data_IF_491501018897
#
_entry.id   IF_491501018897
#
_cell.length_a   1.000
_cell.length_b   1.000
_cell.length_c   1.000
_cell.angle_alpha   90.00
_cell.angle_beta   90.00
_cell.angle_gamma   90.00
#
_symmetry.space_group_name_H-M   'P 1'
#
loop_
_entity.id
_entity.type
_entity.pdbx_description
1 polymer ?
#
# COMPACT_ATOMS: atom_id res chain seq x y z
N UNK A 1 -12.40 10.31 -13.14
CA UNK A 1 -11.45 10.32 -11.41
C UNK A 1 -10.03 10.29 -11.87
N UNK A 2 -9.48 11.87 -11.11
CA UNK A 2 -7.96 10.99 -10.63
C UNK A 2 -8.01 9.99 -9.47
N UNK A 3 -7.08 9.14 -9.36
CA UNK A 3 -6.73 8.24 -8.76
C UNK A 3 -5.80 8.44 -7.31
N UNK A 4 -6.14 8.12 -6.31
CA UNK A 4 -5.35 8.78 -4.71
C UNK A 4 -4.92 8.07 -3.90
N UNK A 5 -4.26 7.98 -2.98
CA UNK A 5 -3.80 7.17 -1.91
C UNK A 5 -4.70 7.95 -0.54
N UNK A 6 -5.24 7.38 0.23
CA UNK A 6 -5.84 7.65 1.53
C UNK A 6 -5.13 7.44 2.61
N UNK A 7 -4.50 8.49 3.40
CA UNK A 7 -3.66 7.62 4.74
C UNK A 7 -4.21 7.69 5.74
N UNK A 8 -4.68 6.85 6.22
CA UNK A 8 -5.63 7.00 7.48
C UNK A 8 -4.62 6.89 8.74
N UNK A 9 -4.89 7.54 9.64
CA UNK A 9 -4.22 8.07 11.31
C UNK A 9 -5.13 7.02 11.72
N UNK A 10 -4.43 5.85 12.86
CA UNK A 10 -4.92 5.51 13.83
C UNK A 10 -4.73 5.76 15.32
N UNK A 11 -5.58 6.23 15.54
CA UNK A 11 -5.69 7.08 17.06
C UNK A 11 -5.49 6.38 18.42
N UNK A 12 -5.41 6.91 19.66
CA UNK A 12 -5.38 5.93 21.04
C UNK A 12 -6.29 5.21 21.22
N UNK A 13 -7.40 5.41 20.66
CA UNK A 13 -8.70 4.58 21.14
C UNK A 13 -8.81 3.55 19.98
N UNK A 14 -7.90 3.29 19.03
CA UNK A 14 -7.87 2.36 17.89
C UNK A 14 -9.00 3.13 16.74
N UNK A 15 -9.32 3.97 16.71
CA UNK A 15 -10.38 4.25 15.54
C UNK A 15 -9.25 4.56 14.53
N UNK A 16 -9.62 4.28 13.14
CA UNK A 16 -8.95 4.51 12.06
C UNK A 16 -9.70 5.24 10.93
N UNK A 17 -8.95 7.04 10.89
CA UNK A 17 -9.43 7.84 10.19
C UNK A 17 -9.13 8.31 9.55
N UNK A 18 -10.04 8.70 8.13
CA UNK A 18 -8.99 9.55 7.17
C UNK A 18 -8.08 10.67 7.13
N UNK A 19 -7.03 10.46 7.39
CA UNK A 19 -6.05 11.90 7.85
C UNK A 19 -5.84 12.97 6.81
N UNK A 20 -5.64 12.34 5.45
CA UNK A 20 -5.14 13.31 4.27
C UNK A 20 -5.32 11.92 3.21
N UNK A 21 -5.40 12.95 1.97
CA UNK A 21 -5.99 12.22 0.93
C UNK A 21 -4.00 12.57 -0.06
N UNK A 22 -3.15 12.08 -0.21
CA UNK A 22 -2.43 12.20 -1.58
C UNK A 22 -2.76 11.84 -3.36
N UNK A 23 -2.93 12.83 -3.39
CA UNK A 23 -3.24 12.60 -5.13
C UNK A 23 -2.34 11.94 -6.21
N UNK A 24 -3.13 11.62 -7.29
CA UNK A 24 -2.35 10.54 -7.98
C UNK A 24 -1.49 9.20 -7.82
N UNK A 25 -2.05 8.46 -7.59
CA UNK A 25 -1.73 6.88 -6.71
C UNK A 25 -0.72 6.18 -7.46
N UNK A 26 -1.04 6.40 -8.62
CA UNK A 26 0.36 5.78 -9.80
C UNK A 26 1.71 6.26 -9.32
N UNK A 27 1.86 7.60 -8.72
CA UNK A 27 3.38 7.63 -7.56
C UNK A 27 3.46 7.06 -6.27
N UNK A 28 2.64 6.33 -6.27
CA UNK A 28 2.89 5.70 -5.03
C UNK A 28 3.22 3.95 -5.52
N UNK A 29 2.14 3.16 -5.35
CA UNK A 29 2.76 1.58 -5.18
C UNK A 29 3.08 1.13 -6.48
N UNK A 30 2.53 1.72 -7.74
CA UNK A 30 2.60 0.86 -8.97
C UNK A 30 4.18 2.05 -9.37
N UNK A 31 4.34 2.95 -8.60
CA UNK A 31 6.00 3.38 -9.50
C UNK A 31 6.78 2.84 -8.44
N UNK A 32 6.95 2.47 -7.00
CA UNK A 32 7.56 1.93 -6.51
C UNK A 32 7.81 0.39 -7.04
N UNK A 33 6.64 -0.49 -7.35
CA UNK A 33 6.69 -1.76 -7.87
C UNK A 33 7.84 -2.00 -8.99
N UNK A 34 7.19 -0.61 -9.93
CA UNK A 34 8.57 -0.78 -11.07
C UNK A 34 9.72 -0.50 -10.96
N UNK A 35 9.90 0.72 -10.02
CA UNK A 35 11.82 0.88 -9.56
C UNK A 35 12.02 -0.04 -9.32
N UNK A 36 11.31 -1.50 -8.07
CA UNK A 36 12.43 -2.57 -7.75
C UNK A 36 12.02 -3.50 -8.56
N UNK A 37 11.07 -3.63 -9.13
CA UNK A 37 11.31 -4.06 -10.95
C UNK A 37 12.64 -4.45 -11.66
N UNK A 38 12.54 -2.78 -11.92
CA UNK A 38 13.46 -2.66 -12.50
C UNK A 38 14.81 -2.59 -12.15
N UNK A 39 15.60 -2.46 -11.01
CA UNK A 39 16.49 -2.59 -10.20
C UNK A 39 17.27 -4.05 -9.88
N UNK A 40 16.10 -5.03 -9.47
CA UNK A 40 16.63 -6.42 -8.30
C UNK A 40 15.91 -7.38 -9.41
N UNK A 41 15.10 -7.36 -10.54
CA UNK A 41 14.51 -8.59 -10.78
C UNK A 41 15.25 -8.55 -13.09
N UNK A 42 15.44 -9.97 -13.13
CA UNK A 42 15.55 -9.95 -14.46
C UNK A 42 14.43 -9.55 -15.42
N UNK A 43 14.35 -9.38 -16.77
CA UNK A 43 13.39 -8.84 -17.46
C UNK A 43 12.77 -9.87 -17.71
N UNK A 44 11.09 -9.04 -17.26
CA UNK A 44 9.94 -10.23 -17.81
C UNK A 44 9.95 -10.74 -19.46
N UNK A 45 9.78 -11.85 -19.04
CA UNK A 45 9.64 -12.80 -20.44
C UNK A 45 7.94 -12.86 -20.44
N UNK A 46 7.19 -12.70 -20.74
CA UNK A 46 5.86 -12.89 -21.40
C UNK A 46 5.45 -14.32 -22.09
N UNK A 47 4.84 -14.92 -21.66
CA UNK A 47 4.42 -16.52 -22.13
C UNK A 47 4.43 -16.76 -23.54
N UNK A 48 3.66 -15.65 -23.92
CA UNK A 48 3.81 -15.71 -25.65
C UNK A 48 5.18 -15.30 -26.39
N UNK A 49 5.91 -14.72 -25.76
CA UNK A 49 6.98 -14.72 -26.12
C UNK A 49 7.91 -16.38 -26.67
N UNK A 50 8.14 -16.25 -28.14
CA UNK A 50 8.56 -17.88 -28.33
C UNK A 50 9.76 -18.11 -27.81
N UNK A 51 10.04 -19.84 -27.32
CA UNK A 51 10.98 -19.73 -26.60
C UNK A 51 12.82 -19.48 -27.58
N UNK A 52 12.79 -19.48 -28.77
CA UNK A 52 13.66 -19.19 -29.13
C UNK A 52 14.31 -17.45 -29.26
N UNK A 53 13.44 -16.98 -29.20
CA UNK A 53 13.86 -15.05 -28.46
C UNK A 53 14.19 -15.39 -27.23
N UNK A 54 15.73 -15.17 -27.27
CA UNK A 54 16.68 -15.16 -25.89
C UNK A 54 16.31 -14.24 -24.91
N UNK A 55 16.06 -13.96 -23.69
CA UNK A 55 15.53 -12.76 -22.74
C UNK A 55 16.67 -11.50 -23.05
N UNK A 56 17.16 -11.24 -23.34
CA UNK A 56 18.18 -10.53 -23.81
C UNK A 56 17.03 -9.32 -25.13
N UNK A 57 16.62 -10.45 -25.60
CA UNK A 57 16.09 -10.11 -26.84
C UNK A 57 14.70 -9.76 -26.74
N UNK A 58 14.10 -10.17 -25.52
CA UNK A 58 12.80 -9.91 -25.60
C UNK A 58 12.13 -8.06 -25.54
N UNK A 59 12.82 -7.06 -25.33
CA UNK A 59 12.45 -5.81 -24.92
C UNK A 59 12.42 -5.49 -26.72
N UNK A 60 13.52 -5.90 -27.30
CA UNK A 60 13.62 -5.85 -28.93
C UNK A 60 12.91 -6.56 -29.96
N UNK A 61 12.37 -7.78 -29.38
CA UNK A 61 11.48 -8.87 -30.12
C UNK A 61 9.97 -7.72 -29.64
N UNK A 62 9.29 -7.17 -28.71
CA UNK A 62 7.99 -7.25 -28.21
C UNK A 62 8.16 -5.13 -28.96
N UNK A 63 9.12 -4.78 -28.88
CA UNK A 63 9.38 -3.14 -28.93
C UNK A 63 8.77 -2.52 -28.40
N UNK A 64 8.89 -2.65 -26.72
CA UNK A 64 8.62 -2.50 -25.83
C UNK A 64 9.34 -3.56 -23.87
N UNK A 65 9.89 -2.70 -23.41
CA UNK A 65 10.23 -3.52 -21.99
C UNK A 65 8.46 -3.62 -21.12
N UNK A 66 8.69 -5.34 -21.40
CA UNK A 66 7.36 -5.86 -20.90
C UNK A 66 7.63 -5.62 -18.86
N UNK A 67 6.52 -5.08 -18.32
CA UNK A 67 6.69 -5.07 -17.24
C UNK A 67 5.77 -5.89 -16.01
N UNK A 68 5.99 -6.11 -15.30
CA UNK A 68 4.85 -6.96 -14.58
C UNK A 68 3.58 -6.29 -13.97
N UNK A 69 2.65 -7.23 -14.56
CA UNK A 69 1.10 -5.83 -14.16
C UNK A 69 -0.01 -6.80 -13.40
N UNK A 70 0.27 -7.91 -13.21
CA UNK A 70 -0.76 -9.46 -12.95
C UNK A 70 -0.30 -9.37 -11.28
N UNK A 71 -1.74 -9.90 -10.56
CA UNK A 71 -1.41 -10.68 -9.18
C UNK A 71 0.23 -11.28 -8.91
N UNK A 72 -0.23 -12.23 -9.99
CA UNK A 72 0.91 -13.42 -9.97
C UNK A 72 2.30 -12.79 -10.62
N UNK A 73 2.65 -12.11 -11.30
CA UNK A 73 3.46 -11.45 -12.14
C UNK A 73 4.50 -10.10 -10.54
N UNK A 74 3.24 -9.45 -9.83
CA UNK A 74 3.73 -8.95 -8.79
C UNK A 74 4.09 -9.75 -7.45
N UNK A 75 3.94 -10.93 -7.82
CA UNK A 75 4.17 -11.52 -6.03
C UNK A 75 6.06 -10.92 -6.56
N UNK A 76 6.19 -11.79 -7.40
CA UNK A 76 8.02 -11.44 -7.52
C UNK A 76 8.79 -10.06 -6.56
N UNK A 77 7.83 -9.24 -7.14
CA UNK A 77 8.32 -7.88 -6.50
C UNK A 77 8.26 -7.84 -5.20
N UNK A 78 6.65 -8.50 -4.68
CA UNK A 78 6.54 -8.42 -3.18
C UNK A 78 7.86 -9.00 -2.60
N UNK A 79 7.97 -10.58 -3.05
CA UNK A 79 8.75 -11.18 -2.51
C UNK A 79 10.31 -10.58 -2.73
N UNK A 80 10.74 -9.49 -3.06
CA UNK A 80 11.59 -8.43 -2.54
C UNK A 80 12.06 -8.99 -1.28
N UNK A 81 11.19 -8.11 -0.63
CA UNK A 81 10.97 -8.05 0.78
C UNK A 81 12.06 -8.82 1.72
N UNK A 82 11.65 -10.17 1.84
CA UNK A 82 12.32 -10.98 2.39
C UNK A 82 13.81 -11.54 1.43
N UNK A 83 14.17 -11.16 1.08
CA UNK A 83 15.30 -11.17 0.41
C UNK A 83 16.38 -10.34 0.44
N UNK A 84 18.12 -10.88 0.40
CA UNK A 84 18.80 -9.84 0.82
C UNK A 84 19.32 -9.05 -0.30
N UNK A 85 18.66 -8.62 -1.80
CA UNK A 85 18.74 -8.25 -3.07
C UNK A 85 18.27 -6.61 -2.33
N UNK A 86 17.47 -6.30 -1.72
CA UNK A 86 17.26 -4.67 -1.29
C UNK A 86 17.99 -4.33 0.37
N UNK A 87 17.61 -3.57 0.33
CA UNK A 87 18.26 -2.78 1.09
C UNK A 87 17.13 -2.45 2.30
N UNK A 88 17.04 -1.48 3.30
CA UNK A 88 16.22 -1.62 4.52
C UNK A 88 15.03 -0.29 4.13
N UNK A 89 16.08 0.44 3.25
CA UNK A 89 15.38 1.63 2.71
C UNK A 89 14.46 1.24 1.71
N UNK A 90 14.96 0.64 0.78
CA UNK A 90 14.23 -0.84 -0.25
C UNK A 90 12.61 -0.89 0.06
N UNK A 91 13.30 -2.19 1.69
CA UNK A 91 11.99 -2.56 2.29
C UNK A 91 10.98 -1.47 3.25
N UNK A 92 11.49 -0.46 3.95
CA UNK A 92 10.38 0.26 4.47
C UNK A 92 9.06 0.78 2.93
N UNK A 93 9.76 1.20 1.73
CA UNK A 93 8.66 1.71 0.99
C UNK A 93 8.38 0.79 0.09
N UNK A 94 8.41 -0.59 -0.13
CA UNK A 94 8.12 -2.05 -0.50
C UNK A 94 6.72 -2.23 0.55
N UNK A 95 7.01 -2.36 1.97
CA UNK A 95 6.55 -2.87 3.08
C UNK A 95 5.47 -2.17 2.95
N UNK A 96 5.49 -0.59 2.94
CA UNK A 96 4.24 0.29 3.24
C UNK A 96 3.42 0.10 2.14
N UNK A 97 3.52 -0.80 1.50
CA UNK A 97 2.56 -0.76 0.04
C UNK A 97 1.86 -2.23 -0.09
N UNK A 98 1.86 -2.84 1.04
CA UNK A 98 1.15 -4.43 1.34
C UNK A 98 0.10 -4.27 2.23
N UNK A 99 -0.68 -4.68 1.83
CA UNK A 99 -2.92 -4.42 1.86
C UNK A 99 -2.35 -4.77 3.85
N UNK A 100 -3.40 -4.26 4.95
CA UNK A 100 -3.22 -4.32 5.99
C UNK A 100 -1.84 -4.06 6.75
N UNK A 101 -1.14 -3.39 6.39
CA UNK A 101 0.45 -2.62 7.24
C UNK A 101 -0.30 -1.75 8.02
N UNK A 102 0.29 -1.49 8.51
CA UNK A 102 0.56 -0.30 9.74
C UNK A 102 1.74 -0.27 10.31
N UNK A 103 2.38 1.39 10.26
CA UNK A 103 3.52 1.54 10.77
C UNK A 103 2.99 2.14 12.24
N UNK A 104 3.56 1.54 13.47
CA UNK A 104 3.64 2.57 14.72
C UNK A 104 4.54 4.07 14.58
N UNK A 105 3.94 5.14 15.69
CA UNK A 105 4.47 5.94 15.34
C UNK A 105 5.55 6.25 16.17
N UNK A 106 6.13 5.07 16.68
CA UNK A 106 7.39 4.99 17.36
C UNK A 106 8.69 4.58 15.67
N UNK A 107 8.12 3.92 14.78
CA UNK A 107 8.75 3.69 13.84
C UNK A 107 8.71 4.93 12.60
N UNK A 108 8.05 6.06 12.46
CA UNK A 108 7.68 7.41 11.75
C UNK A 108 8.97 8.09 11.14
N UNK A 109 10.16 7.74 11.92
CA UNK A 109 10.98 8.56 11.88
C UNK A 109 12.55 7.74 10.90
N UNK A 110 12.50 6.49 10.96
CA UNK A 110 12.55 5.19 10.16
C UNK A 110 11.94 5.58 8.87
N UNK A 111 10.82 5.57 9.01
CA UNK A 111 10.27 5.50 7.65
C UNK A 111 10.07 6.43 6.85
N UNK A 112 10.21 8.12 7.33
CA UNK A 112 10.42 9.57 6.90
C UNK A 112 11.46 9.19 6.34
N UNK A 113 12.45 8.76 7.02
CA UNK A 113 13.99 8.29 6.58
C UNK A 113 14.45 7.79 5.34
N UNK A 114 13.24 6.72 4.84
CA UNK A 114 13.07 5.75 3.64
C UNK A 114 13.18 6.73 2.61
N UNK A 115 11.58 7.38 3.11
CA UNK A 115 10.33 7.94 1.97
C UNK A 115 11.27 8.91 1.05
N UNK A 116 12.50 9.96 1.82
CA UNK A 116 13.17 11.45 1.25
C UNK A 116 14.68 10.40 0.89
N UNK A 117 15.09 9.11 1.39
CA UNK A 117 15.92 8.59 0.45
C UNK A 117 15.71 7.84 -0.68
N UNK A 118 14.48 7.13 -0.60
CA UNK A 118 14.58 6.01 -1.83
C UNK A 118 14.29 6.78 -3.49
N UNK A 119 14.49 7.99 -3.35
CA UNK A 119 14.91 9.02 -4.66
C UNK A 119 15.71 10.09 -4.31
N UNK A 120 16.39 10.07 -4.65
CA UNK A 120 17.71 11.26 -5.02
C UNK A 120 17.66 12.08 -6.34
N UNK A 121 16.87 11.62 -7.49
CA UNK A 121 16.04 12.24 -8.33
C UNK A 121 14.83 13.35 -8.60
N UNK A 122 14.45 14.53 -8.80
CA UNK A 122 13.80 14.98 -8.78
C UNK A 122 12.35 14.72 -9.77
N UNK A 123 11.16 14.49 -9.13
CA UNK A 123 9.89 13.93 -10.69
C UNK A 123 9.73 12.74 -10.61
N UNK A 124 8.86 11.90 -9.67
CA UNK A 124 8.30 10.78 -10.00
C UNK A 124 7.49 10.27 -8.80
N UNK A 125 7.70 10.43 -7.70
CA UNK A 125 6.78 9.88 -6.90
C UNK A 125 6.17 10.62 -5.76
N UNK A 126 5.07 10.37 -4.77
CA UNK A 126 4.70 10.88 -3.69
C UNK A 126 5.23 10.97 -2.56
N UNK A 127 6.28 10.06 -2.33
CA UNK A 127 6.79 9.86 -1.03
C UNK A 127 7.40 10.98 -0.25
N UNK A 128 7.65 11.96 -0.74
CA UNK A 128 8.21 13.17 -0.09
C UNK A 128 6.97 13.84 0.35
N UNK A 129 5.84 13.96 -0.39
CA UNK A 129 4.87 14.42 -0.16
C UNK A 129 3.92 13.46 1.53
N UNK A 130 4.15 12.33 1.42
CA UNK A 130 3.80 11.68 2.55
C UNK A 130 4.78 11.75 3.40
N UNK A 131 5.89 11.96 3.48
CA UNK A 131 6.76 11.87 4.41
C UNK A 131 6.70 13.60 5.35
N UNK A 132 6.74 14.61 4.72
CA UNK A 132 5.95 16.01 4.79
C UNK A 132 4.45 15.41 5.94
N UNK A 133 3.77 14.72 5.36
CA UNK A 133 2.68 14.46 6.54
C UNK A 133 2.96 13.31 7.53
N UNK A 134 3.62 12.81 7.54
CA UNK A 134 3.84 12.01 8.59
C UNK A 134 4.62 12.97 9.98
N UNK A 135 5.65 13.79 9.20
CA UNK A 135 6.31 14.35 9.79
C UNK A 135 5.29 15.98 10.84
N UNK A 136 4.01 16.00 10.32
CA UNK A 136 2.65 16.48 10.71
C UNK A 136 2.27 15.38 11.67
N UNK A 137 1.73 14.39 11.75
CA UNK A 137 0.93 13.15 12.16
C UNK A 137 1.97 13.03 13.36
N UNK A 138 3.57 12.96 13.15
CA UNK A 138 4.56 12.76 14.50
C UNK A 138 4.01 14.04 15.48
N UNK A 139 3.36 15.25 15.30
CA UNK A 139 3.15 16.05 16.41
C UNK A 139 2.23 16.01 16.92
N UNK A 140 1.30 15.18 16.25
CA UNK A 140 -0.38 14.86 16.94
C UNK A 140 -0.12 13.46 18.20
N UNK A 141 -0.38 14.30 19.47
CA UNK A 141 -0.49 13.40 20.60
C UNK A 141 -1.29 12.44 20.46
N UNK A 142 -2.39 12.06 19.66
CA UNK A 142 -3.26 11.26 19.76
C UNK A 142 -3.02 10.02 18.70
N UNK A 143 -2.50 10.44 17.90
CA UNK A 143 -2.11 9.48 16.82
C UNK A 143 -1.14 8.20 16.65
N UNK A 144 -1.08 7.10 17.14
CA UNK A 144 -0.16 5.84 17.39
C UNK A 144 0.29 5.62 16.15
N UNK A 145 -0.07 5.09 14.85
CA UNK A 145 0.10 4.93 14.11
C UNK A 145 -0.21 5.09 12.41
N UNK A 146 -0.01 4.71 11.26
CA UNK A 146 -0.06 5.07 10.05
C UNK A 146 -0.66 4.33 9.18
N UNK A 147 -1.51 4.31 8.30
CA UNK A 147 -1.99 2.82 7.38
C UNK A 147 -2.51 3.88 6.02
N UNK A 148 -2.56 2.74 5.04
CA UNK A 148 -2.99 3.40 3.85
C UNK A 148 -4.46 2.19 2.85
N UNK A 149 -4.62 3.10 2.02
CA UNK A 149 -5.54 2.54 1.24
C UNK A 149 -5.80 3.32 -0.16
N UNK A 150 -5.40 2.53 -1.52
CA UNK A 150 -5.16 3.26 -2.80
C UNK A 150 -6.77 3.67 -3.36
N UNK A 151 -7.31 4.26 -3.49
CA UNK A 151 -8.85 4.82 -4.78
C UNK A 151 -8.84 3.07 -5.65
N UNK A 152 -7.78 2.79 -6.13
CA UNK A 152 -7.65 2.05 -6.81
C UNK A 152 -8.34 0.29 -6.14
N UNK A 153 -8.18 0.03 -5.21
CA UNK A 153 -8.61 -1.11 -4.86
C UNK A 153 -9.90 -1.00 -3.80
N UNK A 154 -10.34 -1.98 -2.96
CA UNK A 154 -11.28 -1.88 -2.30
C UNK A 154 -10.36 -0.85 -1.07
N UNK A 155 -11.35 -0.08 0.39
CA UNK A 155 -10.82 0.56 0.99
C UNK A 155 -11.06 -0.78 2.57
N UNK A 156 -9.56 -1.11 2.81
CA UNK A 156 -9.44 -2.52 3.92
C UNK A 156 -9.24 -1.56 5.00
N UNK A 157 -9.69 -0.63 5.83
CA UNK A 157 -9.96 -0.07 6.46
C UNK A 157 -11.25 0.30 7.11
N UNK A 158 -11.87 0.02 6.10
CA UNK A 158 -13.58 -0.05 6.39
C UNK A 158 -14.05 -1.55 6.88
N UNK A 159 -14.98 -1.45 7.94
CA UNK A 159 -15.30 -2.55 8.07
C UNK A 159 -17.08 -2.35 7.32
N UNK A 160 -17.20 -3.53 6.83
CA UNK A 160 -18.50 -3.87 6.04
C UNK A 160 -19.87 -4.35 6.55
N UNK A 161 -20.78 -4.26 7.14
CA UNK A 161 -21.55 -4.88 7.69
C UNK A 161 -22.85 -4.49 7.07
N UNK A 162 -23.49 -5.91 6.61
CA UNK A 162 -24.71 -6.25 6.11
C UNK A 162 -25.90 -5.77 7.12
N UNK A 163 -26.64 -4.90 6.63
CA UNK A 163 -27.75 -4.43 7.94
C UNK A 163 -29.43 -4.54 6.69
N UNK A 164 -30.08 -4.70 8.02
CA UNK A 164 -31.88 -4.69 7.25
C UNK A 164 -32.28 -3.30 7.31
N UNK A 165 -33.67 -2.92 6.90
CA UNK A 165 -33.99 -1.43 6.72
C UNK A 165 -34.77 -1.16 8.08
N UNK A 166 -34.52 -2.17 8.85
CA UNK A 166 -34.78 -1.97 10.29
C UNK A 166 -33.57 -1.22 11.55
N UNK A 167 -32.42 -1.37 11.03
CA UNK A 167 -31.09 -0.94 11.13
C UNK A 167 -30.82 0.55 11.18
N UNK A 168 -30.53 1.23 12.73
CA UNK A 168 -30.90 2.40 12.83
C UNK A 168 -29.76 3.77 12.05
N UNK A 169 -29.01 2.73 11.28
CA UNK A 169 -28.00 3.64 10.65
C UNK A 169 -28.19 3.22 8.74
N UNK A 170 -29.21 2.29 8.53
CA UNK A 170 -29.70 2.15 7.10
C UNK A 170 -29.39 3.63 6.53
N UNK A 171 -29.75 4.55 6.92
CA UNK A 171 -30.15 5.72 5.84
C UNK A 171 -29.01 6.29 5.99
N UNK A 172 -28.02 6.38 6.14
CA UNK A 172 -26.41 6.82 6.39
C UNK A 172 -25.61 6.46 6.00
N UNK A 173 -25.51 5.56 5.24
CA UNK A 173 -24.26 5.15 4.47
C UNK A 173 -24.32 3.91 2.69
N UNK A 174 -25.83 4.32 2.39
CA UNK A 174 -26.44 3.11 1.29
C UNK A 174 -25.52 2.63 0.28
N UNK A 175 -24.68 1.53 0.05
CA UNK A 175 -24.76 1.06 -1.29
C UNK A 175 -25.56 0.15 -1.41
N UNK A 176 -26.63 0.16 -2.56
CA UNK A 176 -27.98 -0.58 -2.40
C UNK A 176 -27.16 -2.17 -3.15
N UNK A 177 -27.63 -2.93 -2.16
CA UNK A 177 -27.60 -4.31 -3.68
C UNK A 177 -29.77 -4.57 -3.86
N UNK A 178 -29.96 -4.43 -4.96
CA UNK A 178 -31.43 -4.53 -5.36
C UNK A 178 -32.04 -6.02 -4.58
N UNK A 179 -31.04 -6.83 -4.49
CA UNK A 179 -31.66 -8.43 -4.16
C UNK A 179 -32.30 -8.93 -3.13
N UNK A 180 -32.33 -8.27 -2.14
CA UNK A 180 -32.42 -8.65 -0.86
C UNK A 180 -32.86 -7.71 0.44
N UNK A 181 -33.04 -6.76 0.06
CA UNK A 181 -33.86 -5.70 1.25
C UNK A 181 -32.45 -5.08 2.04
N UNK A 182 -31.08 -5.67 2.12
CA UNK A 182 -29.99 -5.43 2.34
C UNK A 182 -28.95 -4.29 2.04
N UNK A 183 -28.69 -3.33 3.14
CA UNK A 183 -27.87 -2.70 2.32
C UNK A 183 -26.45 -3.01 3.02
N UNK A 184 -25.37 -1.97 2.28
CA UNK A 184 -24.40 -2.08 2.82
C UNK A 184 -23.96 -0.70 4.38
N UNK A 185 -23.13 -0.93 4.94
CA UNK A 185 -22.80 0.33 5.42
C UNK A 185 -21.59 0.37 6.19
N UNK A 186 -20.58 1.29 5.90
CA UNK A 186 -19.33 1.42 6.30
C UNK A 186 -19.79 1.48 7.99
N UNK A 187 -18.64 0.59 8.71
CA UNK A 187 -18.94 1.03 10.03
C UNK A 187 -17.55 1.50 10.53
N UNK A 188 -16.90 2.60 11.47
CA UNK A 188 -15.68 3.19 11.70
C UNK A 188 -15.09 1.85 12.11
N UNK A 189 -13.75 1.54 11.42
CA UNK A 189 -12.68 0.76 11.51
C UNK A 189 -12.05 1.05 13.14
N UNK A 190 -11.78 -0.01 13.52
CA UNK A 190 -11.06 -0.14 15.01
C UNK A 190 -10.25 -1.28 15.02
N UNK A 191 -9.16 -0.79 15.48
CA UNK A 191 -8.17 -1.91 15.14
C UNK A 191 -8.08 -2.77 16.74
N UNK A 192 -8.46 -2.14 17.53
CA UNK A 192 -8.53 -3.44 18.70
C UNK A 192 -10.18 -4.46 18.88
N UNK A 193 -10.74 -3.83 17.92
CA UNK A 193 -11.82 -4.21 17.96
C UNK A 193 -12.13 -5.15 17.10
N UNK A 194 -11.37 -5.18 15.80
CA UNK A 194 -11.60 -6.02 14.43
C UNK A 194 -11.04 -7.02 14.71
N UNK A 195 -11.41 -8.40 14.02
CA UNK A 195 -10.61 -9.23 13.64
C UNK A 195 -9.58 -9.73 12.80
N UNK A 196 -9.50 -8.73 11.88
CA UNK A 196 -8.42 -8.55 11.04
C UNK A 196 -7.42 -8.84 11.37
N UNK A 197 -6.20 -9.20 10.76
CA UNK A 197 -4.94 -9.45 11.39
C UNK A 197 -4.31 -8.15 10.60
N UNK A 198 -3.28 -7.53 11.13
CA UNK A 198 -2.47 -6.18 10.48
C UNK A 198 -0.75 -7.05 10.95
N UNK A 199 -0.26 -6.54 10.10
CA UNK A 199 1.27 -6.77 10.71
C UNK A 199 1.77 -5.42 10.49
N UNK A 200 2.89 -5.27 11.48
CA UNK A 200 3.20 -3.87 11.65
C UNK A 200 4.70 -4.02 11.27
N UNK A 201 5.03 -3.04 10.37
CA UNK A 201 6.27 -3.02 9.62
C UNK A 201 7.10 -2.17 10.15
N UNK A 202 8.12 -2.74 11.32
CA UNK A 202 8.96 -2.25 12.21
C UNK A 202 10.00 -2.32 11.70
N UNK A 203 11.00 -1.14 12.40
CA UNK A 203 12.61 -1.17 11.75
C UNK A 203 13.18 -2.37 12.12
N UNK A 204 13.11 -3.18 12.79
CA UNK A 204 13.88 -4.78 12.43
C UNK A 204 13.19 -5.64 11.52
N UNK A 205 11.89 -5.75 11.33
CA UNK A 205 11.55 -6.07 9.77
C UNK A 205 12.01 -5.28 8.55
N UNK A 206 12.15 -4.17 8.30
CA UNK A 206 13.16 -3.31 7.70
C UNK A 206 14.25 -4.11 7.44
N UNK A 207 15.01 -3.89 8.06
CA UNK A 207 16.50 -4.10 8.50
C UNK A 207 16.74 -5.85 7.90
N UNK A 208 15.85 -6.58 8.47
CA UNK A 208 16.07 -7.84 8.63
C UNK A 208 15.30 -8.53 7.20
N UNK A 209 13.58 -8.42 6.69
CA UNK A 209 13.13 -8.71 6.14
C UNK A 209 12.23 -10.37 6.46
N UNK A 210 12.74 -10.11 8.23
CA UNK A 210 11.95 -11.44 8.31
C UNK A 210 11.08 -11.02 9.78
N UNK A 211 9.94 -12.00 9.61
CA UNK A 211 9.09 -11.94 10.84
C UNK A 211 10.46 -12.88 11.87
N UNK A 212 10.00 -12.19 13.11
CA UNK A 212 10.98 -12.92 14.67
C UNK A 212 9.75 -14.23 14.86
#
# INVERSE_FOLDING_TARGET
MMSYTEIYAIHKNGDVRLYEENKNSWRWSPQIWGELEERHLPVLRPRFVPNYIKDEQVEEYLGYKPKRHGPDDLKEVWNLFSTDKVNSVERWVLGSTYDNVIVMKEDFEDLIKAYRSFYQEENGTSLLELADIYEKMQKDDDIIGVAWSISLIGNPWLDIEWVDESHPEFDEYNVYDEEDGLAQIDVPYNIFESEKKHWVLTKQLAETGKEE
#
